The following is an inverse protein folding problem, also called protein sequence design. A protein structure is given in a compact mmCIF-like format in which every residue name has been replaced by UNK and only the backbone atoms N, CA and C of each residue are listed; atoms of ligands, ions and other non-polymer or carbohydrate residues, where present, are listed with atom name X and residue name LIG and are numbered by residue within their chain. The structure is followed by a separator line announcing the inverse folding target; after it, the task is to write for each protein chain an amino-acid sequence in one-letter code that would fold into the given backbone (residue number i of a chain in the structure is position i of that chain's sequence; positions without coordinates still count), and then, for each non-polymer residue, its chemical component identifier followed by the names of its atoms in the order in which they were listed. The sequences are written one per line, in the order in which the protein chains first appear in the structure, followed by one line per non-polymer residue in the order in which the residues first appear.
data_IF_916685819007
#
_entry.id   IF_916685819007
#
_cell.length_a   1.000
_cell.length_b   1.000
_cell.length_c   1.000
_cell.angle_alpha   90.00
_cell.angle_beta   90.00
_cell.angle_gamma   90.00
#
_symmetry.space_group_name_H-M   'P 1'
#
loop_
_entity.id
_entity.type
_entity.pdbx_description
1 polymer ?
#
# COMPACT_ATOMS: atom_id res chain seq x y z
N UNK A 1 -31.00 -6.01 -15.59
CA UNK A 1 -30.61 -5.41 -14.65
C UNK A 1 -30.51 -5.73 -13.03
N UNK A 2 -31.32 -5.73 -12.69
CA UNK A 2 -31.66 -6.40 -11.54
C UNK A 2 -31.05 -8.03 -10.73
N UNK A 3 -30.93 -9.27 -11.74
CA UNK A 3 -30.31 -10.05 -11.61
C UNK A 3 -29.05 -10.09 -12.09
N UNK A 4 -28.17 -8.87 -12.30
CA UNK A 4 -26.84 -9.15 -12.31
C UNK A 4 -26.76 -8.19 -11.20
N UNK A 5 -27.30 -7.23 -10.46
CA UNK A 5 -27.53 -6.77 -8.91
C UNK A 5 -27.52 -7.56 -7.77
N UNK A 6 -28.10 -8.83 -8.20
CA UNK A 6 -28.57 -9.60 -7.04
C UNK A 6 -27.19 -10.96 -7.27
N UNK A 7 -26.67 -10.94 -8.42
CA UNK A 7 -25.60 -11.76 -8.79
C UNK A 7 -24.03 -11.66 -7.80
N UNK A 8 -23.93 -9.75 -7.57
CA UNK A 8 -23.03 -9.78 -7.19
C UNK A 8 -23.45 -9.42 -5.81
N UNK A 9 -24.14 -8.97 -5.11
CA UNK A 9 -24.74 -9.05 -3.51
C UNK A 9 -24.55 -10.30 -2.49
N UNK A 10 -24.30 -11.50 -3.73
CA UNK A 10 -23.56 -12.81 -3.14
C UNK A 10 -22.37 -13.16 -2.97
N UNK A 11 -21.41 -12.36 -3.91
CA UNK A 11 -20.01 -12.07 -4.03
C UNK A 11 -19.62 -11.26 -2.57
N UNK A 12 -20.17 -10.39 -2.31
CA UNK A 12 -20.09 -9.61 -1.45
C UNK A 12 -19.79 -9.88 -0.16
N UNK A 13 -19.94 -11.45 0.28
CA UNK A 13 -19.90 -11.94 1.67
C UNK A 13 -20.75 -11.42 2.33
N UNK A 14 -21.83 -11.94 3.01
CA UNK A 14 -23.34 -12.01 3.68
C UNK A 14 -23.05 -10.78 4.76
N UNK A 15 -22.47 -10.94 5.48
CA UNK A 15 -21.68 -9.42 6.45
C UNK A 15 -21.64 -8.33 5.56
N UNK A 16 -21.30 -8.01 4.70
CA UNK A 16 -21.26 -6.41 4.51
C UNK A 16 -22.43 -6.01 3.57
N UNK A 17 -23.11 -7.18 2.61
CA UNK A 17 -24.01 -7.34 1.83
C UNK A 17 -25.21 -6.35 3.07
N UNK A 18 -25.41 -7.63 4.04
CA UNK A 18 -26.20 -7.28 5.24
C UNK A 18 -26.15 -5.53 5.88
N UNK A 19 -24.35 -5.34 6.47
CA UNK A 19 -24.55 -4.07 6.72
C UNK A 19 -24.71 -3.47 6.01
N UNK A 20 -24.72 -2.83 4.58
CA UNK A 20 -25.17 -2.18 3.63
C UNK A 20 -26.53 -1.64 3.94
N UNK A 21 -27.46 -3.00 3.18
CA UNK A 21 -29.04 -3.45 3.62
C UNK A 21 -29.67 -2.68 4.63
N UNK A 22 -29.06 -3.30 6.23
CA UNK A 22 -29.23 -2.57 7.39
C UNK A 22 -29.40 -1.07 7.59
N UNK A 23 -28.18 -0.39 6.90
CA UNK A 23 -27.65 0.80 6.91
C UNK A 23 -28.62 1.79 6.14
N UNK A 24 -28.98 1.09 4.77
CA UNK A 24 -29.81 2.04 3.51
C UNK A 24 -30.98 1.92 4.59
N UNK A 25 -31.88 0.69 4.97
CA UNK A 25 -32.78 0.36 5.41
C UNK A 25 -33.09 1.83 6.29
N UNK A 26 -32.10 1.40 7.69
CA UNK A 26 -32.51 2.66 8.86
C UNK A 26 -32.48 3.87 8.22
N UNK A 27 -32.00 4.22 7.37
CA UNK A 27 -31.77 5.76 6.90
C UNK A 27 -33.00 6.06 6.46
N UNK A 28 -33.77 5.08 5.05
CA UNK A 28 -35.09 4.84 4.39
C UNK A 28 -36.03 5.41 5.75
N UNK A 29 -35.81 4.45 6.88
CA UNK A 29 -36.88 4.12 7.77
C UNK A 29 -36.90 5.75 8.79
N UNK A 30 -35.47 5.80 8.80
CA UNK A 30 -35.66 7.15 9.35
C UNK A 30 -35.50 8.25 8.91
N UNK A 31 -35.61 8.62 7.77
CA UNK A 31 -35.99 9.44 6.84
C UNK A 31 -37.50 9.90 6.44
N UNK A 32 -37.95 8.64 6.48
CA UNK A 32 -39.67 8.90 6.08
C UNK A 32 -40.15 9.20 7.44
N UNK A 33 -39.51 8.49 8.63
CA UNK A 33 -40.47 9.24 10.11
C UNK A 33 -40.31 10.58 10.11
N UNK A 34 -39.35 11.18 9.86
CA UNK A 34 -38.67 12.81 10.01
C UNK A 34 -39.72 13.62 9.06
N UNK A 35 -40.14 12.79 8.04
CA UNK A 35 -40.98 13.77 6.22
C UNK A 35 -42.62 13.55 7.24
N UNK A 36 -43.12 11.88 7.36
CA UNK A 36 -44.14 11.91 7.82
C UNK A 36 -44.89 12.60 8.36
N UNK A 37 -43.15 13.38 10.33
CA UNK A 37 -44.12 14.00 11.35
C UNK A 37 -44.22 15.42 10.81
N UNK A 38 -43.39 15.91 9.85
CA UNK A 38 -43.40 17.20 9.56
C UNK A 38 -44.43 17.67 7.77
N UNK A 39 -44.71 16.73 7.59
CA UNK A 39 -45.78 16.53 6.37
C UNK A 39 -46.44 17.92 6.30
N UNK A 40 -47.07 18.55 6.87
CA UNK A 40 -48.17 19.66 6.86
C UNK A 40 -47.29 21.10 7.05
N UNK A 41 -46.12 20.95 7.97
CA UNK A 41 -45.39 22.06 7.70
C UNK A 41 -44.40 22.26 6.44
N UNK A 42 -43.63 21.38 5.74
CA UNK A 42 -43.15 21.30 4.59
C UNK A 42 -44.27 21.71 3.40
N UNK A 43 -45.44 20.82 3.38
CA UNK A 43 -46.31 21.54 2.11
C UNK A 43 -46.72 22.49 2.17
N UNK A 44 -46.91 22.91 3.44
CA UNK A 44 -47.47 25.08 3.53
C UNK A 44 -46.11 25.38 3.35
N UNK A 45 -45.19 25.01 3.08
CA UNK A 45 -43.94 26.25 2.91
C UNK A 45 -43.40 26.14 1.23
N UNK A 46 -43.60 25.16 0.66
CA UNK A 46 -43.49 24.95 -0.25
C UNK A 46 -44.28 25.36 -1.60
N UNK A 47 -45.95 24.81 -0.92
CA UNK A 47 -46.77 25.44 -1.76
C UNK A 47 -47.29 23.92 -2.08
N UNK A 48 -46.62 22.85 -1.72
CA UNK A 48 -46.85 21.94 -2.48
C UNK A 48 -48.21 20.90 -2.47
N UNK A 49 -49.06 19.72 -3.30
CA UNK A 49 -50.01 19.20 -2.69
C UNK A 49 -49.74 18.46 -1.74
N UNK A 50 -50.23 17.99 -0.74
CA UNK A 50 -49.99 16.95 0.21
C UNK A 50 -50.03 15.27 -0.38
N UNK A 51 -48.86 14.92 -0.68
CA UNK A 51 -49.04 13.22 -1.37
C UNK A 51 -47.72 13.72 -2.23
N UNK A 52 -47.53 15.11 -3.00
CA UNK A 52 -47.06 15.51 -3.83
C UNK A 52 -44.78 15.25 -3.03
N UNK A 53 -45.20 15.66 -1.75
CA UNK A 53 -44.21 15.97 -0.83
C UNK A 53 -43.43 14.67 -0.29
N UNK A 54 -44.24 13.14 -0.17
CA UNK A 54 -44.01 12.11 0.37
C UNK A 54 -43.52 11.93 -0.80
N UNK A 55 -43.69 11.75 -2.30
CA UNK A 55 -43.30 11.30 -3.57
C UNK A 55 -41.65 11.54 -3.97
N UNK A 56 -41.39 13.36 -4.00
CA UNK A 56 -40.35 14.22 -4.08
C UNK A 56 -39.55 13.39 -3.22
N UNK A 57 -39.73 13.29 -1.74
CA UNK A 57 -38.97 13.31 -0.89
C UNK A 57 -38.35 11.73 -0.53
N UNK A 58 -39.06 10.38 -0.80
CA UNK A 58 -39.17 9.61 -1.28
C UNK A 58 -37.71 9.13 -2.44
N UNK A 59 -38.09 9.71 -3.24
CA UNK A 59 -36.73 10.17 -4.54
C UNK A 59 -35.72 10.60 -3.87
N UNK A 60 -35.71 11.90 -3.26
CA UNK A 60 -34.58 12.25 -2.48
C UNK A 60 -33.61 10.89 -2.02
N UNK A 61 -34.20 10.39 -0.63
CA UNK A 61 -34.09 9.38 0.08
C UNK A 61 -33.52 8.37 -0.91
N UNK A 62 -33.93 7.82 -2.13
CA UNK A 62 -33.59 6.69 -3.00
C UNK A 62 -32.34 7.53 -4.12
N UNK A 63 -32.35 8.66 -4.24
CA UNK A 63 -31.27 9.06 -4.70
C UNK A 63 -30.15 8.86 -4.07
N UNK A 64 -30.08 9.50 -2.82
CA UNK A 64 -29.45 9.33 -1.98
C UNK A 64 -28.66 8.05 -1.47
N UNK A 65 -29.59 7.39 -1.50
CA UNK A 65 -29.24 5.73 -1.23
C UNK A 65 -28.56 5.23 -2.33
N UNK A 66 -28.80 5.56 -3.22
CA UNK A 66 -28.24 5.33 -4.71
C UNK A 66 -26.28 5.86 -4.58
N UNK A 67 -26.53 6.83 -4.15
CA UNK A 67 -24.87 7.62 -4.49
C UNK A 67 -24.08 6.73 -3.06
N UNK A 68 -24.89 7.12 -1.74
CA UNK A 68 -24.25 6.09 -0.75
C UNK A 68 -23.77 4.50 -1.52
N UNK A 69 -24.68 3.87 -1.62
CA UNK A 69 -24.45 2.49 -2.63
C UNK A 69 -22.80 2.52 -3.52
N UNK A 70 -23.49 3.78 -4.29
CA UNK A 70 -22.27 3.78 -5.45
C UNK A 70 -20.99 4.48 -4.66
N UNK A 71 -21.05 4.69 -4.20
CA UNK A 71 -19.70 5.42 -3.39
C UNK A 71 -18.97 3.87 -2.71
N UNK A 72 -20.07 3.11 -1.82
CA UNK A 72 -19.68 2.36 -0.55
C UNK A 72 -19.17 1.27 -1.81
N UNK A 73 -19.58 0.88 -3.19
CA UNK A 73 -19.38 -0.06 -3.88
C UNK A 73 -18.35 0.98 -4.49
N UNK A 74 -18.02 1.71 -5.06
CA UNK A 74 -16.52 2.60 -5.40
C UNK A 74 -16.11 2.28 -4.33
N UNK A 75 -15.93 2.76 -3.08
CA UNK A 75 -14.99 1.86 -1.56
C UNK A 75 -14.57 0.58 -1.56
N UNK A 76 -15.66 -0.37 -1.61
CA UNK A 76 -15.16 -1.69 -1.69
C UNK A 76 -14.58 -2.50 -3.00
N UNK A 77 -15.23 -2.04 -4.61
CA UNK A 77 -14.15 -2.10 -5.39
C UNK A 77 -12.69 -1.34 -5.16
N UNK A 78 -12.43 -0.34 -5.06
CA UNK A 78 -11.15 0.36 -4.84
C UNK A 78 -10.96 -0.50 -3.81
N UNK A 79 -11.57 -1.60 -2.80
CA UNK A 79 -11.10 -1.90 -1.69
C UNK A 79 -10.35 -3.65 -2.32
N UNK A 80 -9.91 -3.40 -3.56
CA UNK A 80 -8.63 -4.25 -3.37
C UNK A 80 -7.79 -3.92 -2.34
N UNK A 81 -7.99 -3.39 -1.36
CA UNK A 81 -7.57 -2.76 -0.12
C UNK A 81 -5.94 -3.18 0.54
N UNK A 82 -5.42 -2.29 0.33
CA UNK A 82 -4.29 -2.50 0.88
C UNK A 82 -4.69 -2.10 2.93
N UNK A 83 -4.65 -3.02 3.35
CA UNK A 83 -5.32 -2.82 4.85
C UNK A 83 -4.59 -1.88 5.60
N UNK A 84 -5.74 -1.10 6.22
CA UNK A 84 -4.61 -0.10 7.44
C UNK A 84 -3.43 -0.62 8.63
N UNK A 85 -2.10 -0.09 7.87
CA UNK A 85 -1.14 -0.64 8.51
C UNK A 85 -0.90 -0.13 9.73
N UNK A 86 -1.68 -0.06 10.40
CA UNK A 86 -1.84 0.22 12.10
C UNK A 86 -2.65 -1.31 12.22
N UNK A 87 -3.15 -1.84 11.26
CA UNK A 87 -3.96 -3.31 12.25
C UNK A 87 -2.99 -4.77 12.51
N UNK A 88 -2.83 -4.17 13.70
CA UNK A 88 -2.00 -5.06 14.69
C UNK A 88 -2.92 -6.70 14.17
N UNK A 89 -1.88 -7.43 13.36
CA UNK A 89 -2.19 -9.40 13.63
C UNK A 89 -1.36 -9.95 13.83
N UNK A 90 -1.54 -10.27 15.40
CA UNK A 90 -0.68 -11.26 16.31
C UNK A 90 -0.61 -12.72 14.99
N UNK A 91 0.10 -13.02 14.43
CA UNK A 91 0.25 -14.34 13.44
C UNK A 91 1.27 -14.92 14.03
N UNK A 92 0.99 -15.90 14.75
CA UNK A 92 2.35 -16.32 15.18
C UNK A 92 3.02 -17.58 14.05
N UNK A 93 2.44 -17.79 13.00
CA UNK A 93 2.57 -18.14 11.66
C UNK A 93 3.63 -17.31 10.94
N UNK A 94 3.60 -16.20 11.03
CA UNK A 94 4.21 -15.56 10.02
C UNK A 94 5.29 -14.53 10.74
N UNK A 95 6.49 -15.09 10.76
CA UNK A 95 7.57 -14.45 11.33
C UNK A 95 8.20 -13.31 10.60
N UNK A 96 8.51 -11.90 11.25
CA UNK A 96 9.18 -10.84 10.81
C UNK A 96 10.75 -11.45 10.75
N UNK A 97 11.77 -11.04 9.58
CA UNK A 97 13.37 -10.90 9.87
C UNK A 97 13.21 -9.36 9.42
N UNK A 98 14.43 -8.91 10.56
CA UNK A 98 14.25 -7.29 10.65
C UNK A 98 15.20 -7.05 9.83
N UNK A 99 16.41 -7.87 9.54
CA UNK A 99 17.18 -7.86 8.24
C UNK A 99 18.11 -8.57 7.54
N UNK A 100 18.85 -7.93 6.57
CA UNK A 100 19.51 -9.33 5.41
C UNK A 100 20.13 -10.63 6.56
N UNK A 101 19.42 -11.55 6.37
CA UNK A 101 20.53 -12.44 6.65
C UNK A 101 20.51 -13.40 4.88
N UNK A 102 21.72 -14.82 5.28
CA UNK A 102 22.04 -15.50 4.53
C UNK A 102 20.31 -16.42 3.75
N UNK A 103 20.21 -16.38 4.65
CA UNK A 103 18.77 -17.26 4.01
C UNK A 103 17.95 -16.36 3.52
N UNK A 104 17.39 -15.65 4.11
CA UNK A 104 16.67 -14.16 3.42
C UNK A 104 17.46 -13.56 1.73
N UNK A 105 18.74 -13.33 1.91
CA UNK A 105 19.29 -13.41 0.84
C UNK A 105 19.31 -14.49 -0.33
N UNK A 106 19.09 -15.68 -0.11
CA UNK A 106 19.18 -16.57 -1.10
C UNK A 106 17.53 -16.99 -1.39
N UNK A 107 16.68 -16.38 -0.25
CA UNK A 107 15.42 -16.36 -0.75
C UNK A 107 14.72 -15.56 -1.79
N UNK A 108 15.51 -14.28 -1.67
CA UNK A 108 15.00 -13.15 -2.28
C UNK A 108 15.61 -13.41 -3.68
N UNK A 109 16.42 -13.98 -4.06
CA UNK A 109 17.55 -14.07 -5.47
C UNK A 109 16.72 -14.85 -6.02
N UNK A 110 16.23 -16.45 -5.39
CA UNK A 110 15.93 -17.99 -5.77
C UNK A 110 14.49 -17.81 -6.04
N UNK A 111 13.64 -17.01 -5.19
CA UNK A 111 12.19 -17.47 -4.81
C UNK A 111 11.83 -16.09 -5.70
N UNK A 112 11.83 -15.39 -4.49
CA UNK A 112 10.66 -13.91 -4.12
C UNK A 112 11.08 -13.57 -5.47
N UNK A 113 11.97 -12.90 -6.11
CA UNK A 113 12.07 -12.03 -7.05
C UNK A 113 11.70 -12.75 -8.55
N UNK A 114 11.81 -13.71 -8.92
CA UNK A 114 11.30 -14.31 -10.18
C UNK A 114 9.96 -14.96 -9.65
N UNK A 115 9.30 -14.97 -8.60
CA UNK A 115 7.97 -14.85 -8.65
C UNK A 115 7.24 -13.54 -8.46
N UNK A 116 7.33 -12.92 -8.02
CA UNK A 116 7.38 -11.72 -7.78
C UNK A 116 7.18 -10.30 -8.78
N UNK A 117 8.33 -10.43 -9.91
CA UNK A 117 8.51 -9.99 -10.45
C UNK A 117 9.26 -10.74 -11.96
N UNK A 118 8.14 -11.47 -12.65
CA UNK A 118 8.27 -12.52 -13.53
C UNK A 118 8.94 -11.72 -14.82
N UNK A 119 9.01 -10.65 -14.90
CA UNK A 119 9.36 -9.85 -16.31
C UNK A 119 10.78 -10.63 -16.68
N UNK A 120 10.81 -10.52 -18.24
CA UNK A 120 12.35 -10.59 -19.37
C UNK A 120 13.18 -9.77 -18.55
N UNK A 121 13.21 -8.72 -18.36
CA UNK A 121 14.38 -7.63 -17.02
C UNK A 121 14.03 -8.38 -16.02
N UNK A 122 13.71 -8.58 -15.36
CA UNK A 122 14.16 -9.16 -14.08
C UNK A 122 15.11 -10.13 -14.42
N UNK A 123 14.72 -11.72 -15.10
CA UNK A 123 15.40 -12.10 -15.81
C UNK A 123 17.16 -11.64 -15.96
N UNK A 124 17.26 -10.61 -16.54
CA UNK A 124 18.55 -10.32 -17.17
C UNK A 124 19.20 -9.56 -15.99
N UNK A 125 18.75 -9.30 -15.38
CA UNK A 125 19.33 -8.17 -13.83
C UNK A 125 19.49 -6.53 -14.41
N UNK A 126 18.80 -6.06 -15.42
CA UNK A 126 19.00 -4.81 -15.74
C UNK A 126 17.84 -3.86 -14.83
N UNK A 127 17.05 -4.24 -14.22
CA UNK A 127 15.96 -3.42 -13.30
C UNK A 127 16.47 -3.42 -12.03
N UNK A 128 17.81 -4.03 -11.85
CA UNK A 128 18.25 -3.87 -9.99
C UNK A 128 19.47 -4.06 -10.10
N UNK A 129 20.03 -3.00 -9.28
CA UNK A 129 21.63 -3.19 -8.82
C UNK A 129 22.04 -4.65 -9.17
N UNK A 130 23.13 -5.24 -9.16
CA UNK A 130 23.96 -6.59 -9.74
C UNK A 130 23.57 -7.34 -8.80
N UNK A 131 23.36 -8.57 -8.80
CA UNK A 131 23.33 -9.50 -7.20
C UNK A 131 24.88 -9.47 -6.55
N UNK A 132 25.10 -9.26 -7.17
CA UNK A 132 27.33 -9.22 -6.70
C UNK A 132 27.54 -7.93 -5.80
N UNK A 133 26.64 -6.99 -6.68
CA UNK A 133 26.73 -5.56 -5.52
C UNK A 133 25.84 -5.45 -4.65
N UNK A 134 24.46 -5.95 -4.74
CA UNK A 134 23.81 -6.25 -3.48
C UNK A 134 24.45 -7.08 -2.46
N UNK A 135 24.98 -8.32 -3.04
CA UNK A 135 25.93 -8.71 -1.50
C UNK A 135 26.52 -8.24 -0.87
N UNK A 136 27.61 -7.23 -1.65
CA UNK A 136 28.55 -6.30 -1.02
C UNK A 136 27.77 -5.30 -0.62
N UNK A 137 26.94 -4.87 -1.13
CA UNK A 137 25.94 -3.65 -0.26
C UNK A 137 25.38 -4.52 1.26
N UNK A 138 24.90 -5.20 1.25
CA UNK A 138 24.97 -6.42 2.65
C UNK A 138 25.61 -6.50 3.27
N UNK A 139 26.93 -6.74 2.77
CA UNK A 139 28.03 -6.90 4.41
C UNK A 139 28.44 -5.68 4.58
N UNK A 140 28.32 -4.45 3.81
CA UNK A 140 28.44 -2.78 4.64
C UNK A 140 27.31 -2.55 5.70
N UNK A 141 25.65 -2.63 5.03
CA UNK A 141 24.86 -2.78 5.90
C UNK A 141 23.80 -3.61 5.99
N UNK A 142 23.93 -4.62 6.84
CA UNK A 142 22.56 -5.70 7.15
C UNK A 142 21.36 -5.12 7.11
N UNK A 143 20.98 -3.95 7.26
CA UNK A 143 19.57 -3.53 7.46
C UNK A 143 19.07 -3.24 6.20
N UNK A 144 19.71 -3.53 5.41
CA UNK A 144 18.97 -2.85 3.26
C UNK A 144 17.71 -4.42 3.18
N UNK A 145 17.37 -5.00 3.90
CA UNK A 145 16.24 -5.38 3.44
C UNK A 145 15.62 -6.54 5.01
N UNK A 146 14.29 -6.42 4.85
CA UNK A 146 13.26 -7.65 5.85
C UNK A 146 12.77 -8.28 4.58
N UNK A 147 11.87 -9.40 5.48
CA UNK A 147 11.68 -10.37 4.94
C UNK A 147 10.32 -10.96 6.13
N UNK A 148 9.44 -11.76 5.82
CA UNK A 148 8.56 -12.16 6.23
C UNK A 148 8.70 -13.87 5.85
N UNK A 149 8.59 -14.36 7.04
CA UNK A 149 8.84 -16.18 7.01
C UNK A 149 7.59 -16.81 7.37
N UNK A 150 6.72 -18.06 6.38
CA UNK A 150 5.92 -18.49 7.26
C UNK A 150 6.28 -19.50 7.97
N UNK A 151 5.89 -20.25 8.74
CA UNK A 151 6.36 -21.18 9.30
C UNK A 151 5.23 -22.48 9.06
N UNK A 152 3.72 -22.12 8.35
CA UNK A 152 3.09 -22.78 8.17
C UNK A 152 3.53 -23.72 6.67
N UNK A 153 4.42 -22.56 5.82
CA UNK A 153 4.82 -23.22 4.35
C UNK A 153 6.23 -23.02 4.37
N UNK A 154 7.02 -23.13 5.29
CA UNK A 154 8.30 -22.93 5.98
C UNK A 154 9.42 -22.73 4.99
N UNK A 155 9.02 -21.16 4.69
CA UNK A 155 9.42 -20.55 3.50
C UNK A 155 9.42 -19.32 3.81
N UNK A 156 9.92 -18.50 2.92
CA UNK A 156 9.94 -16.76 2.97
C UNK A 156 8.98 -16.40 2.16
N UNK A 157 8.09 -15.77 2.29
CA UNK A 157 6.87 -15.70 1.68
C UNK A 157 6.52 -14.23 1.59
N UNK A 158 7.60 -13.19 1.75
CA UNK A 158 7.57 -11.35 1.32
C UNK A 158 8.88 -10.98 1.59
N UNK A 159 9.47 -10.08 1.18
CA UNK A 159 10.59 -9.13 1.10
C UNK A 159 10.75 -7.59 0.74
N UNK A 160 10.71 -6.94 1.78
CA UNK A 160 10.99 -5.72 1.27
C UNK A 160 12.80 -5.25 0.65
N UNK A 161 12.98 -4.11 -0.13
CA UNK A 161 14.62 -3.89 -0.04
C UNK A 161 14.34 -2.41 0.22
N UNK A 162 15.50 -2.15 1.04
CA UNK A 162 15.81 -0.60 1.64
C UNK A 162 17.31 -0.63 1.55
N UNK A 163 17.08 0.45 1.06
CA UNK A 163 19.07 0.82 0.04
C UNK A 163 19.40 2.11 1.00
N UNK A 164 19.81 2.57 2.03
CA UNK A 164 20.25 3.85 2.59
C UNK A 164 21.23 4.32 1.55
N UNK A 165 20.99 5.54 1.49
CA UNK A 165 22.28 5.85 -0.08
C UNK A 165 22.67 6.78 0.43
N UNK A 166 24.30 7.28 0.24
CA UNK A 166 24.82 8.14 0.33
C UNK A 166 24.05 9.86 -0.09
N UNK A 167 24.09 11.02 0.10
CA UNK A 167 22.93 12.21 -0.39
C UNK A 167 23.18 12.29 -1.68
N UNK A 168 24.38 12.30 -2.03
CA UNK A 168 24.49 13.02 -3.81
C UNK A 168 23.60 11.49 -4.36
N UNK A 169 23.48 10.76 -4.00
CA UNK A 169 23.02 9.52 -4.71
C UNK A 169 21.44 9.58 -4.42
N UNK A 170 21.30 9.89 -3.28
CA UNK A 170 19.62 9.91 -2.76
C UNK A 170 19.32 11.37 -3.60
N UNK A 171 19.67 12.53 -3.83
CA UNK A 171 19.43 13.73 -5.06
C UNK A 171 19.05 13.20 -6.14
N UNK A 172 19.90 12.57 -7.06
CA UNK A 172 20.04 12.11 -8.04
C UNK A 172 18.95 10.72 -8.10
N UNK A 173 18.56 10.11 -7.30
CA UNK A 173 17.58 9.16 -7.48
C UNK A 173 16.58 9.80 -7.35
N UNK A 174 15.86 10.58 -6.35
CA UNK A 174 15.05 11.48 -6.21
C UNK A 174 14.31 12.36 -7.46
N UNK A 175 15.84 13.01 -8.16
CA UNK A 175 15.39 13.41 -9.21
C UNK A 175 15.02 12.75 -10.52
N UNK A 176 15.12 11.61 -10.77
CA UNK A 176 14.90 10.63 -11.85
C UNK A 176 16.84 10.63 -12.35
N UNK A 177 17.68 11.12 -12.10
CA UNK A 177 18.65 11.49 -12.69
C UNK A 177 19.82 9.72 -12.79
N UNK A 178 19.02 9.43 -11.96
CA UNK A 178 19.69 7.81 -11.69
C UNK A 178 18.74 6.84 -11.50
N UNK A 179 18.89 5.88 -11.49
CA UNK A 179 18.27 4.37 -11.54
C UNK A 179 18.70 3.90 -10.44
N UNK A 180 18.01 2.72 -10.04
CA UNK A 180 18.22 1.93 -8.82
C UNK A 180 19.56 0.60 -9.40
N UNK A 181 19.10 0.40 -10.86
CA UNK A 181 19.78 -0.30 -11.55
C UNK A 181 21.41 0.05 -11.96
N UNK A 182 21.50 1.63 -11.92
CA UNK A 182 23.05 2.04 -11.86
C UNK A 182 23.41 2.15 -10.15
N UNK A 183 23.09 1.52 -8.98
CA UNK A 183 23.97 1.61 -7.94
C UNK A 183 24.86 0.86 -8.00
N UNK A 184 25.66 0.91 -7.02
CA UNK A 184 26.86 0.24 -6.84
C UNK A 184 26.91 0.21 -5.12
N UNK A 185 27.62 -1.08 -4.12
CA UNK A 185 27.82 -1.47 -2.84
C UNK A 185 28.46 -0.06 -2.38
N UNK A 186 29.33 0.72 -3.29
CA UNK A 186 30.21 2.33 -3.01
C UNK A 186 29.09 3.36 -2.19
N UNK A 187 27.75 3.54 -3.06
CA UNK A 187 26.74 4.28 -3.11
C UNK A 187 25.99 4.51 -1.86
N UNK A 188 26.07 2.93 -0.87
CA UNK A 188 25.70 2.52 0.32
C UNK A 188 26.03 3.42 1.39
N UNK A 189 24.97 3.74 2.46
CA UNK A 189 25.49 4.14 3.42
C UNK A 189 25.87 2.98 4.66
N UNK A 190 27.41 2.97 5.37
CA UNK A 190 27.22 1.90 6.10
C UNK A 190 26.89 1.97 7.45
N UNK A 191 26.78 0.75 8.05
CA UNK A 191 26.23 0.41 9.27
C UNK A 191 26.36 1.53 10.24
N UNK A 192 27.88 1.94 10.65
CA UNK A 192 28.52 2.55 11.39
C UNK A 192 27.50 3.97 10.89
N UNK A 193 27.21 4.18 9.84
CA UNK A 193 26.63 5.49 9.49
C UNK A 193 25.42 5.33 9.81
N UNK A 194 24.77 4.62 9.66
CA UNK A 194 23.38 4.84 9.53
C UNK A 194 22.23 5.68 9.97
N UNK A 195 22.89 6.07 11.26
CA UNK A 195 21.76 7.31 11.87
C UNK A 195 21.81 8.62 11.33
N UNK A 196 22.93 8.82 10.48
CA UNK A 196 23.22 10.07 9.45
C UNK A 196 22.31 10.26 8.52
N UNK A 197 22.21 8.97 7.69
CA UNK A 197 21.45 8.81 6.37
C UNK A 197 20.16 9.42 6.28
N UNK A 198 19.98 10.36 5.11
CA UNK A 198 19.20 11.14 4.50
C UNK A 198 17.96 10.89 3.85
N UNK A 199 18.59 9.37 3.35
CA UNK A 199 17.88 9.05 1.90
C UNK A 199 18.17 7.78 1.87
N UNK A 200 16.97 6.91 1.50
CA UNK A 200 16.70 5.38 1.34
C UNK A 200 16.07 5.47 0.26
N UNK A 201 16.25 4.50 -1.02
CA UNK A 201 15.29 3.74 -1.55
C UNK A 201 15.22 2.45 -1.60
N UNK A 202 13.60 2.58 -1.94
CA UNK A 202 13.36 1.01 -2.15
C UNK A 202 12.93 0.43 -3.14
N UNK A 203 13.87 -0.50 -3.49
CA UNK A 203 13.57 -0.86 -5.30
C UNK A 203 12.72 -1.83 -5.33
N UNK A 204 12.32 -2.65 -4.47
CA UNK A 204 10.90 -3.76 -4.27
C UNK A 204 10.76 -4.19 -3.02
N UNK A 205 9.28 -4.22 -3.60
CA UNK A 205 8.42 -4.53 -1.93
C UNK A 205 7.48 -5.75 -2.76
N UNK A 206 7.38 -6.96 -2.32
CA UNK A 206 6.41 -7.79 -2.77
C UNK A 206 6.21 -9.19 -1.58
N UNK A 207 4.98 -9.72 -1.55
CA UNK A 207 4.50 -10.87 -1.03
C UNK A 207 3.71 -11.83 -2.04
N UNK A 208 4.43 -13.19 -1.52
CA UNK A 208 3.40 -14.46 -2.15
C UNK A 208 2.51 -15.00 -1.60
N UNK A 209 1.08 -15.29 -1.99
CA UNK A 209 0.32 -15.80 -1.56
C UNK A 209 -0.82 -16.48 -2.33
N UNK A 210 -1.57 -17.91 -1.97
CA UNK A 210 -2.14 -18.05 -3.26
C UNK A 210 -3.86 -17.78 -3.31
N UNK A 211 -4.34 -16.81 -2.12
CA UNK A 211 -5.40 -16.06 -2.57
C UNK A 211 -4.87 -14.04 -1.93
N UNK A 212 -5.59 -13.56 -2.27
CA UNK A 212 -6.07 -11.82 -2.01
C UNK A 212 -5.91 -11.72 -0.40
N UNK A 213 -6.79 -12.86 0.47
CA UNK A 213 -6.76 -12.15 1.91
C UNK A 213 -5.32 -12.88 2.58
N UNK A 214 -4.45 -14.05 2.16
CA UNK A 214 -3.40 -13.70 2.46
C UNK A 214 -2.06 -13.46 1.94
N UNK A 215 -2.10 -12.64 0.81
CA UNK A 215 -1.58 -11.88 0.27
C UNK A 215 -1.40 -10.56 1.11
N UNK A 216 -2.76 -9.82 1.35
CA UNK A 216 -2.96 -9.23 2.44
C UNK A 216 -2.37 -9.15 3.91
N UNK A 217 -2.72 -9.94 4.64
CA UNK A 217 -1.95 -10.77 5.82
C UNK A 217 -0.12 -10.42 5.72
N UNK A 218 0.21 -11.17 4.64
CA UNK A 218 1.30 -11.38 4.22
C UNK A 218 2.14 -10.01 4.42
N UNK A 219 1.35 -8.77 3.71
CA UNK A 219 1.88 -7.35 3.01
C UNK A 219 2.16 -6.69 4.46
N UNK A 220 0.78 -6.82 5.03
CA UNK A 220 0.93 -6.08 6.57
C UNK A 220 2.17 -6.32 7.21
N UNK A 221 2.13 -7.42 7.34
CA UNK A 221 3.13 -8.14 8.26
C UNK A 221 4.72 -7.55 7.91
N UNK A 222 4.88 -7.72 6.89
CA UNK A 222 6.13 -7.33 6.31
C UNK A 222 6.17 -5.61 6.17
N UNK A 223 4.99 -4.78 5.86
CA UNK A 223 5.06 -3.01 6.09
C UNK A 223 5.64 -2.84 7.57
N UNK A 224 4.50 -4.09 8.07
CA UNK A 224 5.01 -3.27 9.83
C UNK A 224 6.81 -3.76 10.49
N UNK A 225 7.40 -5.08 9.69
CA UNK A 225 9.00 -4.66 9.90
C UNK A 225 9.44 -4.08 9.22
N UNK A 226 9.44 -3.08 8.17
CA UNK A 226 9.61 -2.62 7.57
C UNK A 226 10.05 -1.04 8.48
N UNK A 227 8.74 -1.00 8.55
CA UNK A 227 8.67 0.37 9.45
C UNK A 227 9.30 0.21 11.07
N UNK A 228 8.97 -0.58 11.55
CA UNK A 228 9.86 -1.11 12.99
C UNK A 228 11.48 -1.01 12.36
N UNK A 229 12.34 -1.68 11.56
CA UNK A 229 13.80 -1.43 11.28
C UNK A 229 14.31 -0.50 10.81
N UNK A 230 13.14 0.63 10.08
CA UNK A 230 13.08 1.90 9.81
C UNK A 230 13.45 2.66 11.36
N UNK A 231 12.34 2.68 11.93
CA UNK A 231 12.49 3.38 12.65
C UNK A 231 13.30 3.27 14.21
N UNK A 232 13.79 1.73 14.23
CA UNK A 232 14.67 1.23 14.86
C UNK A 232 16.18 2.17 14.75
N UNK A 233 16.62 1.49 13.64
CA UNK A 233 17.78 1.57 13.66
C UNK A 233 18.59 2.63 12.60
N UNK A 234 17.23 3.57 11.85
CA UNK A 234 17.92 4.60 11.14
C UNK A 234 17.40 5.97 11.64
N UNK A 235 16.24 6.54 12.92
CA UNK A 235 15.01 7.42 13.62
C UNK A 235 15.53 7.71 14.73
N UNK A 236 15.49 6.10 15.61
CA UNK A 236 15.41 6.35 16.86
C UNK A 236 16.75 7.17 17.41
N UNK A 237 16.42 8.07 18.18
CA UNK A 237 17.75 8.75 18.96
C UNK A 237 17.86 9.84 18.08
N UNK A 238 17.26 10.04 16.71
CA UNK A 238 17.54 11.24 15.75
C UNK A 238 16.48 12.43 16.08
N UNK A 239 16.87 13.74 16.25
CA UNK A 239 15.74 14.78 15.99
C UNK A 239 15.43 15.17 13.99
N UNK A 240 15.98 14.46 13.50
CA UNK A 240 15.81 14.46 11.91
C UNK A 240 15.07 13.80 11.19
N UNK A 241 14.83 13.82 9.81
CA UNK A 241 13.75 13.17 9.01
C UNK A 241 14.29 11.97 7.96
N UNK A 242 14.23 11.43 7.53
CA UNK A 242 14.64 10.74 6.15
C UNK A 242 13.82 10.71 4.93
N UNK A 243 14.06 11.00 4.00
CA UNK A 243 13.74 10.89 2.37
C UNK A 243 13.38 9.27 1.90
N UNK A 244 12.31 8.83 1.87
CA UNK A 244 12.31 7.53 0.87
C UNK A 244 11.99 7.86 -0.26
N UNK A 245 12.93 6.65 -1.17
CA UNK A 245 12.57 6.99 -2.31
C UNK A 245 11.67 5.43 -3.05
N UNK A 246 10.99 5.80 -3.88
CA UNK A 246 10.54 4.41 -4.21
C UNK A 246 10.12 4.64 -6.03
N UNK A 247 10.60 3.37 -6.90
CA UNK A 247 10.72 3.86 -8.32
C UNK A 247 9.18 3.19 -8.56
N UNK A 248 8.45 3.29 -9.18
CA UNK A 248 6.34 2.82 -9.21
C UNK A 248 6.56 2.40 -10.48
N UNK A 249 7.25 1.39 -10.98
CA UNK A 249 7.42 0.53 -12.35
C UNK A 249 6.00 0.07 -12.25
N UNK A 250 5.34 -0.62 -11.70
CA UNK A 250 3.77 -1.02 -11.74
C UNK A 250 2.59 -0.17 -11.05
N UNK A 251 1.67 -0.18 -11.68
CA UNK A 251 -0.01 0.55 -11.22
C UNK A 251 -0.01 -0.03 -9.88
N UNK A 252 0.17 -1.24 -9.25
CA UNK A 252 0.60 -1.11 -8.20
C UNK A 252 1.31 -1.00 -7.47
N UNK A 253 2.64 -0.23 -7.72
CA UNK A 253 3.34 0.25 -7.32
C UNK A 253 3.31 1.96 -6.90
N UNK A 254 2.42 2.61 -8.36
CA UNK A 254 1.96 3.85 -7.82
C UNK A 254 0.70 4.03 -6.92
N UNK A 255 -0.36 2.61 -7.05
CA UNK A 255 -1.59 2.96 -5.80
C UNK A 255 -0.53 2.81 -4.28
N UNK A 256 0.47 1.98 -4.31
CA UNK A 256 1.10 1.88 -3.10
C UNK A 256 2.04 3.13 -2.60
N UNK A 257 2.52 4.10 -3.14
CA UNK A 257 3.23 5.27 -3.55
C UNK A 257 2.38 6.16 -3.33
N UNK A 258 1.04 6.22 -3.92
CA UNK A 258 0.11 7.12 -3.11
C UNK A 258 -0.68 6.71 -1.96
N UNK A 259 -1.03 5.54 -1.29
CA UNK A 259 -0.97 5.01 -0.19
C UNK A 259 -0.47 5.46 0.76
N UNK A 260 0.47 5.66 0.77
CA UNK A 260 1.85 6.11 1.53
C UNK A 260 2.19 7.46 1.02
N UNK A 261 1.06 8.09 0.61
CA UNK A 261 1.56 9.83 0.69
C UNK A 261 2.45 10.13 -0.30
N UNK A 262 3.45 9.37 -0.92
CA UNK A 262 4.56 9.47 -1.18
C UNK A 262 3.96 10.75 -2.70
N UNK A 263 4.65 11.52 -3.43
CA UNK A 263 4.35 12.67 -4.13
C UNK A 263 5.62 12.21 -5.07
N UNK A 264 4.96 12.18 -6.55
CA UNK A 264 6.03 12.04 -7.60
C UNK A 264 6.88 13.32 -7.48
N UNK A 265 8.78 12.92 -7.42
CA UNK A 265 9.47 13.89 -7.62
C UNK A 265 10.45 14.00 -8.87
N UNK A 266 10.00 12.87 -10.05
CA UNK A 266 10.50 12.98 -11.08
C UNK A 266 10.14 11.77 -11.87
N UNK A 267 11.03 11.19 -12.84
CA UNK A 267 10.87 10.31 -13.58
C UNK A 267 12.35 9.56 -13.84
N UNK A 268 12.20 8.42 -14.11
CA UNK A 268 14.05 7.57 -14.59
C UNK A 268 13.67 7.19 -15.77
N UNK A 269 14.57 6.79 -16.63
CA UNK A 269 14.77 6.28 -17.81
C UNK A 269 15.87 5.08 -17.63
N UNK A 270 14.77 3.97 -17.93
CA UNK A 270 16.01 2.38 -17.65
C UNK A 270 16.34 1.91 -18.86
N UNK A 271 15.93 3.19 -19.85
CA UNK A 271 16.99 2.19 -21.24
C UNK A 271 16.37 1.86 -22.72
N UNK A 272 14.75 1.60 -22.25
CA UNK A 272 13.79 1.14 -22.69
C UNK A 272 12.82 2.15 -23.29
N UNK A 273 12.79 3.25 -23.30
CA UNK A 273 12.49 4.91 -23.44
C UNK A 273 10.94 5.15 -22.95
N UNK A 274 10.90 3.86 -21.45
CA UNK A 274 9.71 3.89 -20.78
C UNK A 274 10.29 4.95 -19.29
N UNK A 275 9.59 6.07 -19.21
CA UNK A 275 9.85 6.68 -18.50
C UNK A 275 8.75 6.08 -17.27
N UNK A 276 9.59 5.72 -15.90
CA UNK A 276 9.34 5.29 -14.32
C UNK A 276 8.75 6.56 -13.49
N UNK A 277 7.69 6.60 -12.98
CA UNK A 277 7.98 7.79 -11.49
C UNK A 277 8.41 7.36 -10.60
N UNK A 278 9.14 8.11 -9.98
CA UNK A 278 10.35 8.31 -8.65
C UNK A 278 9.20 8.92 -8.16
N UNK A 279 8.79 8.40 -7.00
CA UNK A 279 8.23 9.06 -5.59
C UNK A 279 9.26 9.05 -4.81
N UNK A 280 8.60 10.19 -3.55
CA UNK A 280 9.26 10.32 -2.53
C UNK A 280 8.40 11.17 -1.55
N UNK A 281 9.08 10.59 -0.11
CA UNK A 281 8.32 10.91 1.14
C UNK A 281 9.33 11.40 1.74
N UNK A 282 9.24 12.44 2.32
CA UNK A 282 10.28 12.79 3.50
C UNK A 282 9.37 11.99 5.05
N UNK A 283 9.77 11.08 6.36
CA UNK A 283 9.50 10.82 7.18
C UNK A 283 10.52 11.08 8.49
N UNK A 284 9.10 11.16 9.64
CA UNK A 284 10.02 10.79 10.86
C UNK A 284 9.93 9.80 11.76
N UNK A 285 10.09 9.72 12.91
CA UNK A 285 10.39 8.75 13.52
C UNK A 285 8.01 8.66 14.09
N UNK A 286 7.81 9.47 14.32
CA UNK A 286 6.39 9.74 14.53
C UNK A 286 5.55 9.58 13.49
N UNK A 287 5.79 9.23 12.05
CA UNK A 287 5.14 8.72 10.90
C UNK A 287 5.33 7.27 11.03
N UNK A 288 6.28 6.32 11.26
CA UNK A 288 6.28 4.93 11.81
C UNK A 288 5.81 4.38 12.58
N UNK A 289 6.03 5.12 14.15
CA UNK A 289 5.38 4.75 15.30
C UNK A 289 3.91 4.65 15.44
#
# INVERSE_FOLDING_TARGET
MAERALGHLKELGGIKATLLTLSVGGVVAILGKLLSDNESWIAGRLNLPSGTVHGVALAFCLAIAGVIVVREWDRIARQEVMPDPGAVFDDEELVAVDRRTPALGKAIEKVLIPQLFPSALNQSGSETMPFEEIERAGQLNRFMAVGVYSRRDEKFVGYASFWPVRDEIGEALKAGRMTDSQLTAEHIVPEGERRSCRYAIIPGIGVIGDNQQERVRRALRLQRALRQMIAREYLTGRKGAMTIIATAYSKHGRKWCTHYQMSETGKADYGDGVLVPVCARQIKLADLI
#
